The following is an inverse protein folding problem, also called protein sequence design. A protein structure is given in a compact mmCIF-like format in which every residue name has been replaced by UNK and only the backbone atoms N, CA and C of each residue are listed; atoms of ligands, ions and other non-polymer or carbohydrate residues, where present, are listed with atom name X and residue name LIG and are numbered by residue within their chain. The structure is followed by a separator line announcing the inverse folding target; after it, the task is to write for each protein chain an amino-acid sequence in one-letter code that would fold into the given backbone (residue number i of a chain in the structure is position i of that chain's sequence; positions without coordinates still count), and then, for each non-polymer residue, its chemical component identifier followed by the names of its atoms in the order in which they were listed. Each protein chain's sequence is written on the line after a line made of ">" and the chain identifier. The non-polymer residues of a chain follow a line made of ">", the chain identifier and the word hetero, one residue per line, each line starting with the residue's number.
data_IF_320881914276
#
_entry.id   IF_320881914276
#
_cell.length_a   1.000
_cell.length_b   1.000
_cell.length_c   1.000
_cell.angle_alpha   90.00
_cell.angle_beta   90.00
_cell.angle_gamma   90.00
#
_symmetry.space_group_name_H-M   'P 1'
#
loop_
_entity.id
_entity.type
_entity.pdbx_description
1 polymer ?
#
# COMPACT_ATOMS: atom_id res chain seq x y z
N UNK A 1 -3.41 -69.35 -4.27
CA UNK A 1 -1.92 -68.44 -3.97
C UNK A 1 -1.99 -67.00 -4.82
N UNK A 2 -2.67 -66.48 -5.34
CA UNK A 2 -3.04 -65.12 -5.77
C UNK A 2 -3.85 -64.29 -4.62
N UNK A 3 -4.21 -64.87 -3.80
CA UNK A 3 -5.45 -64.23 -2.51
C UNK A 3 -4.30 -63.22 -1.90
N UNK A 4 -3.31 -63.68 -1.35
CA UNK A 4 -1.96 -62.97 -0.70
C UNK A 4 -1.46 -61.46 -0.92
N UNK A 5 -1.38 -62.01 -2.58
CA UNK A 5 -0.80 -60.84 -3.26
C UNK A 5 -1.47 -59.25 -3.34
N UNK A 6 -2.84 -59.72 -3.76
CA UNK A 6 -3.76 -58.86 -4.00
C UNK A 6 -4.75 -58.11 -2.79
N UNK A 7 -4.26 -58.72 -1.54
CA UNK A 7 -4.67 -58.41 -0.20
C UNK A 7 -3.59 -56.91 0.61
N UNK A 8 -2.34 -57.61 0.20
CA UNK A 8 -1.24 -56.66 -0.08
C UNK A 8 -0.52 -55.49 -0.84
N UNK A 9 -1.48 -55.69 -2.21
CA UNK A 9 -1.76 -54.25 -2.83
C UNK A 9 -2.95 -53.43 -2.07
N UNK A 10 -3.84 -54.21 -2.00
CA UNK A 10 -4.92 -53.01 -1.20
C UNK A 10 -4.49 -52.64 0.00
N UNK A 11 -3.20 -53.50 0.73
CA UNK A 11 -2.86 -53.43 2.28
C UNK A 11 -1.83 -51.78 2.11
N UNK A 12 -1.50 -51.69 0.93
CA UNK A 12 -0.42 -50.72 0.33
C UNK A 12 -1.07 -49.26 0.10
N UNK A 13 -2.54 -49.82 -0.81
CA UNK A 13 -3.11 -48.60 -1.20
C UNK A 13 -3.88 -47.59 -0.12
N UNK A 14 -3.93 -48.72 1.26
CA UNK A 14 -5.38 -48.28 2.40
C UNK A 14 -4.37 -47.76 3.28
N UNK A 15 -2.38 -47.50 3.38
CA UNK A 15 -1.51 -47.17 3.80
C UNK A 15 -1.36 -46.09 3.02
N UNK A 16 -1.53 -45.83 1.48
CA UNK A 16 -0.90 -44.20 1.11
C UNK A 16 -2.31 -44.02 1.21
N UNK A 17 -3.77 -44.34 1.44
CA UNK A 17 -4.43 -43.01 1.58
C UNK A 17 -5.03 -42.62 2.51
N UNK A 18 -4.65 -43.28 4.18
CA UNK A 18 -4.38 -42.78 5.50
C UNK A 18 -3.44 -41.82 5.28
N UNK A 19 -2.05 -41.86 4.64
CA UNK A 19 -0.77 -40.78 4.56
C UNK A 19 -1.71 -39.50 4.49
N UNK A 20 -2.42 -39.93 3.28
CA UNK A 20 -2.60 -38.53 2.46
C UNK A 20 -3.80 -38.59 2.97
N UNK A 21 -4.96 -38.63 4.37
CA UNK A 21 -5.59 -38.56 4.81
C UNK A 21 -5.24 -37.56 6.09
N UNK A 22 -4.11 -37.69 6.65
CA UNK A 22 -3.01 -37.24 7.63
C UNK A 22 -2.26 -35.70 7.55
N UNK A 23 -2.22 -36.04 6.23
CA UNK A 23 -1.21 -34.83 5.62
C UNK A 23 -2.25 -33.64 4.95
N UNK A 24 -3.18 -34.45 4.33
CA UNK A 24 -4.42 -33.06 3.46
C UNK A 24 -4.67 -31.64 4.69
N UNK A 25 -5.03 -32.39 5.68
CA UNK A 25 -5.26 -31.73 7.46
C UNK A 25 -4.47 -30.52 7.36
N UNK A 26 -3.13 -31.11 7.22
CA UNK A 26 -2.01 -29.91 7.49
C UNK A 26 -1.51 -29.28 6.80
N UNK A 27 -1.99 -29.76 6.01
CA UNK A 27 -1.60 -28.78 4.30
C UNK A 27 -2.84 -27.53 4.58
N UNK A 28 -3.81 -28.06 4.67
CA UNK A 28 -4.84 -27.06 5.13
C UNK A 28 -4.78 -25.90 5.80
N UNK A 29 -4.15 -26.47 7.15
CA UNK A 29 -3.98 -25.94 8.61
C UNK A 29 -2.83 -24.86 7.94
N UNK A 30 -1.92 -25.26 7.24
CA UNK A 30 -0.79 -24.21 6.71
C UNK A 30 -1.22 -23.04 5.59
N UNK A 31 -2.21 -23.66 5.09
CA UNK A 31 -3.01 -22.93 3.74
C UNK A 31 -3.48 -21.54 4.40
N UNK A 32 -4.22 -22.26 5.36
CA UNK A 32 -5.30 -21.59 6.30
C UNK A 32 -4.61 -20.16 6.74
N UNK A 33 -3.50 -20.70 7.19
CA UNK A 33 -2.17 -19.63 7.99
C UNK A 33 -1.35 -18.78 7.48
N UNK A 34 -1.32 -19.42 6.29
CA UNK A 34 -0.88 -18.14 4.95
C UNK A 34 -1.37 -16.84 4.40
N UNK A 35 -3.35 -17.82 4.45
CA UNK A 35 -4.03 -16.70 3.77
C UNK A 35 -4.39 -15.71 5.15
N UNK A 36 -4.41 -16.28 6.18
CA UNK A 36 -4.63 -14.85 7.55
C UNK A 36 -3.88 -13.95 7.25
N UNK A 37 -2.31 -15.11 7.34
CA UNK A 37 -1.18 -13.62 7.46
C UNK A 37 -1.09 -12.70 6.17
N UNK A 38 -0.87 -13.02 5.43
CA UNK A 38 -1.62 -12.30 3.68
C UNK A 38 -2.63 -11.09 3.97
N UNK A 39 -4.14 -11.68 4.72
CA UNK A 39 -4.82 -10.84 4.82
C UNK A 39 -4.44 -9.73 6.04
N UNK A 40 -3.89 -10.13 7.17
CA UNK A 40 -3.42 -8.98 8.23
C UNK A 40 -2.25 -8.31 7.29
N UNK A 41 -1.55 -8.55 6.18
CA UNK A 41 -0.68 -7.69 5.75
C UNK A 41 -1.39 -6.83 5.00
N UNK A 42 -2.37 -7.12 3.78
CA UNK A 42 -3.25 -6.24 3.23
C UNK A 42 -3.76 -5.40 4.35
N UNK A 43 -4.11 -5.86 5.33
CA UNK A 43 -4.78 -4.91 6.16
C UNK A 43 -3.86 -3.81 6.66
N UNK A 44 -2.50 -4.19 7.17
CA UNK A 44 -1.83 -3.00 7.58
C UNK A 44 -1.13 -2.30 6.69
N UNK A 45 -0.96 -2.51 5.07
CA UNK A 45 -0.79 -2.05 3.93
C UNK A 45 -1.49 -0.98 3.50
N UNK A 46 -3.45 -1.09 4.00
CA UNK A 46 -4.13 -0.13 3.66
C UNK A 46 -4.29 0.85 4.63
N UNK A 47 -3.61 0.00 5.57
CA UNK A 47 -3.87 2.02 7.12
C UNK A 47 -2.96 2.33 6.46
N UNK A 48 -1.41 2.29 6.16
CA UNK A 48 -0.31 2.89 5.39
C UNK A 48 -1.27 3.87 4.61
N UNK A 49 -1.53 2.94 3.23
CA UNK A 49 -2.23 4.08 2.31
C UNK A 49 -3.24 5.00 2.99
N UNK A 50 -4.11 4.82 3.93
CA UNK A 50 -4.84 5.71 4.37
C UNK A 50 -4.37 6.82 5.16
N UNK A 51 -3.15 6.84 5.86
CA UNK A 51 -2.48 7.23 6.40
C UNK A 51 -1.83 8.33 5.68
N UNK A 52 -1.05 8.03 4.88
CA UNK A 52 -0.56 8.78 3.11
C UNK A 52 -1.55 9.61 2.59
N UNK A 53 -2.47 8.94 2.54
CA UNK A 53 -3.90 9.65 2.06
C UNK A 53 -4.03 11.03 2.53
N UNK A 54 -4.06 11.28 3.86
CA UNK A 54 -4.50 11.69 4.66
C UNK A 54 -3.31 13.02 4.96
N UNK A 55 -2.11 12.70 5.00
CA UNK A 55 -0.66 13.23 5.25
C UNK A 55 -0.70 14.09 3.49
N UNK A 56 -1.06 14.13 2.65
CA UNK A 56 -1.19 14.44 1.66
C UNK A 56 -2.24 15.35 1.27
N UNK A 57 -3.85 15.14 1.87
CA UNK A 57 -4.49 16.17 1.43
C UNK A 57 -4.05 17.41 2.54
N UNK A 58 -3.57 16.99 3.52
CA UNK A 58 -3.10 18.23 4.74
C UNK A 58 -1.94 18.66 4.41
N UNK A 59 -0.88 18.01 3.32
CA UNK A 59 0.10 19.44 2.32
C UNK A 59 -0.50 20.03 1.51
N UNK A 60 -1.18 19.23 0.85
CA UNK A 60 -2.14 20.26 -0.32
C UNK A 60 -2.59 20.93 -0.37
N UNK A 61 -3.46 21.31 1.22
CA UNK A 61 -4.60 22.12 2.24
C UNK A 61 -3.13 23.53 2.36
N UNK A 62 -2.32 23.16 2.96
CA UNK A 62 -0.72 23.90 2.80
C UNK A 62 -0.57 24.65 1.70
N UNK A 63 -0.31 24.12 0.49
CA UNK A 63 0.51 24.38 -0.01
C UNK A 63 -0.70 25.86 -0.69
N UNK A 64 -2.04 25.78 -0.96
CA UNK A 64 -3.42 26.13 -1.72
C UNK A 64 -3.25 27.52 -0.28
N UNK A 65 -2.91 27.00 1.04
CA UNK A 65 -2.69 28.51 1.91
C UNK A 65 -2.27 29.51 1.53
N UNK A 66 -0.73 28.64 1.20
CA UNK A 66 0.60 29.44 1.28
C UNK A 66 0.61 29.93 -0.23
N UNK A 67 0.27 28.99 -1.09
CA UNK A 67 -0.15 30.12 -2.53
C UNK A 67 -1.36 31.31 -2.76
N UNK A 68 -2.04 31.25 -2.04
CA UNK A 68 -3.09 32.24 -1.89
C UNK A 68 -2.17 33.24 -0.50
N UNK A 69 -1.47 33.19 0.03
CA UNK A 69 -0.58 34.27 0.92
C UNK A 69 0.63 34.88 -0.07
N UNK A 70 0.98 34.21 -0.82
CA UNK A 70 2.21 34.26 -1.70
C UNK A 70 1.42 35.57 -3.31
N UNK A 71 0.14 35.11 -3.51
CA UNK A 71 -0.64 36.13 -4.64
C UNK A 71 -0.78 37.45 -3.66
N UNK A 72 -1.48 37.41 -2.45
CA UNK A 72 -1.36 38.65 -1.85
C UNK A 72 0.18 39.49 -1.72
N UNK A 73 0.64 38.79 -1.18
CA UNK A 73 1.99 39.35 -1.26
C UNK A 73 2.90 40.21 -2.55
N UNK A 74 2.73 39.45 -3.58
CA UNK A 74 2.75 39.96 -5.04
C UNK A 74 2.14 40.98 -5.67
N UNK A 75 0.82 41.30 -5.19
CA UNK A 75 -0.05 42.02 -5.50
C UNK A 75 0.53 43.22 -4.78
N UNK A 76 0.46 43.47 -3.71
CA UNK A 76 1.39 44.04 -2.64
C UNK A 76 2.75 45.04 -3.18
N UNK A 77 3.76 43.95 -3.84
CA UNK A 77 4.35 44.54 -4.54
C UNK A 77 4.66 45.57 -5.39
N UNK A 78 3.61 45.27 -6.46
CA UNK A 78 3.22 46.13 -7.21
C UNK A 78 3.35 47.98 -6.67
N UNK A 79 2.16 47.95 -5.45
CA UNK A 79 1.86 49.30 -5.13
C UNK A 79 3.31 49.81 -4.08
N UNK A 80 4.27 49.47 -3.79
CA UNK A 80 5.32 49.50 -3.12
C UNK A 80 6.23 50.59 -3.85
N UNK A 81 6.51 51.80 -3.54
CA UNK A 81 7.71 52.75 -4.04
C UNK A 81 8.74 52.91 -3.47
N UNK A 82 8.85 52.28 -2.30
CA UNK A 82 10.08 52.45 -1.06
C UNK A 82 11.18 51.34 -1.92
N UNK A 83 12.03 51.60 -2.43
CA UNK A 83 13.11 50.45 -3.53
C UNK A 83 13.64 49.60 -2.20
N UNK A 84 13.99 49.85 -0.82
CA UNK A 84 14.27 49.17 0.37
C UNK A 84 13.18 48.10 0.76
N UNK A 85 11.75 48.70 1.23
CA UNK A 85 10.95 47.95 0.97
C UNK A 85 10.31 46.74 0.12
N UNK A 86 10.27 47.43 -1.15
CA UNK A 86 10.47 46.14 -2.15
C UNK A 86 11.14 45.46 -2.08
N UNK A 87 12.65 45.48 -1.97
CA UNK A 87 13.68 44.25 -1.70
C UNK A 87 13.76 43.49 -1.08
N UNK A 88 12.41 44.18 0.19
CA UNK A 88 12.86 43.14 1.22
C UNK A 88 11.69 42.41 1.31
N UNK A 89 10.68 43.12 0.74
CA UNK A 89 8.85 41.63 0.50
C UNK A 89 9.53 40.88 -0.67
N UNK A 90 9.97 41.37 -2.23
CA UNK A 90 10.28 40.70 -2.94
C UNK A 90 11.29 39.29 -2.50
N UNK A 91 11.91 39.57 -1.54
CA UNK A 91 13.31 38.36 -0.78
C UNK A 91 12.47 37.72 -0.08
N UNK A 92 11.28 37.98 0.46
CA UNK A 92 10.09 36.83 1.08
C UNK A 92 9.26 36.30 0.56
N UNK A 93 9.11 37.01 -0.62
CA UNK A 93 7.93 36.36 -1.49
C UNK A 93 9.04 35.30 -2.43
N UNK A 94 10.12 35.41 -2.49
CA UNK A 94 10.82 34.11 -3.45
C UNK A 94 11.44 33.52 -2.33
N UNK A 95 11.17 33.79 -1.20
CA UNK A 95 11.74 32.55 -0.06
C UNK A 95 10.36 31.92 0.27
N UNK A 96 8.83 32.67 0.46
CA UNK A 96 7.81 31.85 0.08
C UNK A 96 7.57 30.84 -0.72
N UNK A 97 7.91 31.44 -2.34
CA UNK A 97 7.77 30.49 -3.39
C UNK A 97 8.80 29.33 -3.36
N UNK A 98 10.32 29.27 -2.66
CA UNK A 98 11.17 28.37 -2.78
C UNK A 98 10.56 27.23 -2.43
N UNK A 99 9.93 27.61 -1.00
CA UNK A 99 9.22 26.92 0.73
C UNK A 99 8.01 26.01 -0.55
N UNK A 100 7.31 26.55 -0.77
CA UNK A 100 5.64 26.42 -1.40
C UNK A 100 6.27 25.36 -2.77
N UNK A 101 7.44 25.20 -3.84
CA UNK A 101 8.08 24.54 -4.40
C UNK A 101 8.62 23.04 -4.03
N UNK A 102 9.62 23.20 -2.68
CA UNK A 102 10.06 22.23 -1.68
C UNK A 102 8.73 21.27 -1.57
N UNK A 103 7.27 21.67 -0.93
CA UNK A 103 6.03 21.42 -0.61
C UNK A 103 5.85 20.56 -1.42
N UNK A 104 5.39 21.09 -2.57
CA UNK A 104 4.88 20.71 -4.00
C UNK A 104 5.54 19.41 -4.52
N UNK A 105 6.93 18.77 -3.94
CA UNK A 105 7.71 18.21 -4.40
C UNK A 105 7.92 17.20 -3.73
N UNK A 106 7.22 17.05 -1.81
CA UNK A 106 7.05 16.61 -1.38
C UNK A 106 5.41 15.84 -1.16
N UNK A 107 4.50 16.65 -2.01
CA UNK A 107 3.62 16.25 -2.22
C UNK A 107 3.22 15.13 -3.17
N UNK A 108 4.11 15.42 -4.32
CA UNK A 108 4.60 14.37 -5.23
C UNK A 108 5.47 13.45 -4.74
N UNK A 109 6.33 13.38 -3.97
CA UNK A 109 7.05 12.40 -3.49
C UNK A 109 6.13 11.01 -2.71
N UNK A 110 5.28 11.95 -1.39
CA UNK A 110 4.39 10.94 -1.00
C UNK A 110 3.07 10.12 -2.03
N UNK A 111 2.19 10.77 -2.86
CA UNK A 111 2.05 10.57 -4.04
C UNK A 111 2.10 9.78 -4.72
N UNK A 112 3.37 9.60 -5.32
CA UNK A 112 4.54 8.65 -5.87
C UNK A 112 3.89 6.97 -4.81
N UNK A 113 4.63 7.63 -3.68
CA UNK A 113 4.48 6.42 -2.82
C UNK A 113 2.94 5.83 -2.79
N UNK A 114 2.03 6.71 -2.47
CA UNK A 114 0.96 6.00 -2.20
C UNK A 114 0.20 5.54 -3.49
N UNK A 115 0.77 5.57 -4.64
CA UNK A 115 0.34 4.91 -5.80
C UNK A 115 0.99 3.54 -5.88
N UNK A 116 2.04 3.44 -5.40
CA UNK A 116 3.44 2.34 -5.18
C UNK A 116 2.59 1.27 -4.47
N UNK A 117 1.69 1.81 -3.24
CA UNK A 117 1.51 1.24 -2.47
C UNK A 117 -0.29 0.39 -2.72
N UNK A 118 -1.31 1.43 -3.68
CA UNK A 118 -2.21 0.82 -4.14
C UNK A 118 -2.08 -0.10 -5.31
N UNK A 119 -0.59 -0.18 -6.32
CA UNK A 119 -0.50 -1.18 -7.10
C UNK A 119 -0.12 -2.76 -6.09
N UNK A 120 0.85 -2.73 -4.55
CA UNK A 120 1.26 -3.48 -4.34
C UNK A 120 -0.28 -4.24 -3.50
N UNK A 121 -1.12 -3.45 -2.62
CA UNK A 121 -2.60 -4.05 -2.23
C UNK A 121 -3.17 -4.80 -3.63
N UNK A 122 -3.30 -4.10 -4.99
CA UNK A 122 -3.97 -4.90 -5.56
C UNK A 122 -3.20 -6.28 -6.19
N UNK A 123 -1.42 -6.68 -5.96
CA UNK A 123 -0.84 -7.49 -6.02
C UNK A 123 -1.16 -8.32 -5.34
N UNK A 124 -0.92 -8.25 -3.95
CA UNK A 124 -1.58 -8.79 -2.57
C UNK A 124 -3.24 -9.33 -2.46
N UNK A 125 -4.25 -8.18 -3.18
CA UNK A 125 -5.52 -9.07 -3.28
C UNK A 125 -5.48 -10.11 -4.81
N UNK A 126 -4.61 -10.06 -5.36
CA UNK A 126 -4.73 -11.04 -6.69
C UNK A 126 -4.05 -12.46 -6.03
N UNK A 127 -3.24 -12.64 -5.10
CA UNK A 127 -2.35 -13.30 -4.09
C UNK A 127 -3.06 -14.25 -3.52
N UNK A 128 -4.35 -13.26 -2.73
CA UNK A 128 -5.23 -14.10 -1.11
C UNK A 128 -6.56 -14.43 -2.65
N UNK A 129 -6.88 -14.24 -3.58
CA UNK A 129 -8.01 -14.70 -4.10
C UNK A 129 -7.24 -16.21 -5.21
N UNK A 130 -6.19 -16.01 -5.17
CA UNK A 130 -5.81 -17.15 -6.15
C UNK A 130 -5.41 -18.09 -4.29
N UNK A 131 -5.23 -17.81 -3.88
CA UNK A 131 -4.93 -18.84 -2.96
C UNK A 131 -6.14 -18.97 -1.89
N UNK A 132 -6.94 -18.31 -2.09
CA UNK A 132 -8.66 -18.64 -1.25
C UNK A 132 -9.69 -19.64 -2.32
N UNK A 133 -8.65 -19.75 -3.83
CA UNK A 133 -9.02 -20.50 -4.95
C UNK A 133 -8.47 -22.24 -4.76
N UNK A 134 -7.18 -22.08 -4.04
CA UNK A 134 -6.79 -23.28 -3.92
C UNK A 134 -7.40 -24.00 -2.53
N UNK A 135 -7.65 -23.24 -1.38
CA UNK A 135 -8.34 -23.71 -0.60
C UNK A 135 -9.65 -24.12 -0.93
N UNK A 136 -10.24 -23.51 -1.69
CA UNK A 136 -11.96 -23.93 -2.02
C UNK A 136 -11.46 -25.34 -2.69
N UNK A 137 -10.64 -25.93 -3.65
CA UNK A 137 -10.58 -26.67 -5.04
C UNK A 137 -9.90 -27.93 -3.52
N UNK A 138 -9.60 -27.74 -1.87
CA UNK A 138 -8.81 -29.12 -1.61
C UNK A 138 -9.66 -29.40 -0.55
N UNK A 139 -10.85 -28.07 -0.48
CA UNK A 139 -12.18 -28.92 0.28
C UNK A 139 -13.11 -29.98 0.00
#
# INVERSE_FOLDING_TARGET
>A
MLDLYEVQKIDLEIRDVQKRLDEIPKDLHRLEGTVSGLKSDVDKTRLERETLAREIRELEGTIAQENTKLKKWEARLNDIRNQREYLALSREVEGGKRQNREAEERAHALNVRHVELEKKLGDMGSQVATQEGDVSTER
#
